data_IF_158576590513
#
_entry.id   IF_158576590513
#
_cell.length_a   1.000
_cell.length_b   1.000
_cell.length_c   1.000
_cell.angle_alpha   90.00
_cell.angle_beta   90.00
_cell.angle_gamma   90.00
#
_symmetry.space_group_name_H-M   'P 1'
#
loop_
_entity.id
_entity.type
_entity.pdbx_description
1 polymer ?
#
# COMPACT_ATOMS: atom_id res chain seq x y z
N UNK A 1 4.90 -5.83 -11.79
CA UNK A 1 3.23 -5.54 -11.85
C UNK A 1 4.17 -3.97 -10.42
N UNK A 2 3.84 -2.62 -11.05
CA UNK A 2 3.60 -2.07 -10.45
C UNK A 2 2.10 -1.46 -9.95
N UNK A 3 2.39 -2.01 -8.98
CA UNK A 3 0.97 -1.87 -7.52
C UNK A 3 1.50 -0.51 -6.92
N UNK A 4 1.21 0.52 -7.59
CA UNK A 4 1.04 2.00 -7.25
C UNK A 4 -0.24 2.52 -7.00
N UNK A 5 -0.75 2.90 -5.86
CA UNK A 5 -2.22 3.39 -6.05
C UNK A 5 -1.88 4.99 -6.09
N UNK A 6 -2.82 5.89 -6.89
CA UNK A 6 -2.63 7.02 -6.97
C UNK A 6 -3.18 7.84 -5.52
N UNK A 7 -4.07 7.45 -4.73
CA UNK A 7 -3.99 7.83 -3.57
C UNK A 7 -3.55 6.19 -2.53
N UNK A 8 -2.10 6.04 -1.56
CA UNK A 8 -2.45 5.60 -0.89
C UNK A 8 -3.03 4.81 0.05
N UNK A 9 -3.62 4.03 0.70
CA UNK A 9 -4.30 3.22 1.58
C UNK A 9 -3.92 4.02 3.16
N UNK A 10 -4.50 4.54 3.35
CA UNK A 10 -5.40 5.52 4.30
C UNK A 10 -5.76 4.76 5.45
N UNK A 11 -4.62 5.17 6.89
CA UNK A 11 -5.53 4.42 8.35
C UNK A 11 -5.43 5.76 9.11
N UNK A 12 -6.77 5.69 9.66
CA UNK A 12 -6.68 6.36 10.69
C UNK A 12 -6.94 5.60 12.59
N UNK A 13 -6.83 6.42 13.15
CA UNK A 13 -6.87 5.94 14.85
C UNK A 13 -7.29 7.01 15.32
N UNK A 14 -8.64 6.66 16.31
CA UNK A 14 -8.99 7.16 17.07
C UNK A 14 -8.54 7.25 18.75
N UNK A 15 -9.52 7.60 19.64
CA UNK A 15 -9.65 7.68 21.12
C UNK A 15 -10.16 6.07 21.19
N UNK A 16 -10.97 5.32 20.54
CA UNK A 16 -11.47 4.20 20.71
C UNK A 16 -10.39 2.84 20.80
N UNK A 17 -10.27 2.14 21.99
CA UNK A 17 -8.53 1.24 21.77
C UNK A 17 -8.30 0.14 20.92
N UNK A 18 -7.65 0.55 20.66
CA UNK A 18 -7.05 -0.37 19.35
C UNK A 18 -7.97 -0.32 17.77
N UNK A 19 -8.95 0.23 17.23
CA UNK A 19 -9.72 0.33 16.39
C UNK A 19 -9.54 1.29 15.63
N UNK A 20 -8.87 1.11 14.57
CA UNK A 20 -8.39 1.91 13.19
C UNK A 20 -9.28 1.50 12.42
N UNK A 21 -9.98 2.94 11.45
CA UNK A 21 -10.49 2.92 9.95
C UNK A 21 -9.47 2.70 8.56
N UNK A 22 -9.82 1.75 8.19
CA UNK A 22 -8.81 1.59 6.82
C UNK A 22 -9.55 1.60 5.74
N UNK A 23 -9.28 2.89 4.74
CA UNK A 23 -9.90 3.24 3.58
C UNK A 23 -8.87 2.99 2.30
N UNK A 24 -9.33 2.42 1.16
CA UNK A 24 -8.81 2.49 0.08
C UNK A 24 -9.35 2.82 -1.23
N UNK A 25 -8.60 3.09 -1.87
CA UNK A 25 -9.69 3.43 -3.29
C UNK A 25 -10.60 3.79 -3.08
N UNK A 26 -11.90 3.41 -3.21
CA UNK A 26 -13.64 3.55 -3.42
C UNK A 26 -14.13 2.98 -1.88
N UNK A 27 -13.46 2.51 -0.68
CA UNK A 27 -13.97 1.70 0.19
C UNK A 27 -13.54 1.87 1.71
N UNK A 28 -14.16 1.44 2.57
CA UNK A 28 -13.35 1.25 4.07
C UNK A 28 -13.87 -0.09 5.12
N UNK A 29 -13.25 -0.61 5.91
CA UNK A 29 -13.43 -1.47 6.90
C UNK A 29 -12.84 -1.18 7.96
N UNK A 30 -13.27 -1.76 9.50
CA UNK A 30 -12.15 -1.54 10.37
C UNK A 30 -11.58 -2.43 10.83
N UNK A 31 -10.31 -2.57 11.39
CA UNK A 31 -9.75 -3.02 12.16
C UNK A 31 -9.50 -3.08 13.14
N UNK A 32 -9.16 -3.87 14.28
CA UNK A 32 -9.70 -4.13 14.98
C UNK A 32 -8.68 -5.22 16.28
N UNK A 33 -8.15 -5.16 17.28
CA UNK A 33 -7.30 -6.16 18.23
C UNK A 33 -8.75 -6.51 19.11
N UNK A 34 -8.51 -8.10 19.37
CA UNK A 34 -9.16 -8.55 20.03
C UNK A 34 -9.49 -8.11 21.40
N UNK A 35 -10.67 -8.96 22.14
CA UNK A 35 -10.58 -7.99 23.63
C UNK A 35 -9.64 -8.66 24.36
N UNK A 36 -9.17 -9.73 24.52
CA UNK A 36 -7.99 -9.97 25.43
C UNK A 36 -6.65 -9.23 24.72
N UNK A 37 -6.54 -8.30 24.19
CA UNK A 37 -5.82 -7.53 23.68
C UNK A 37 -6.02 -6.22 23.96
N UNK A 38 -7.65 -5.70 24.21
CA UNK A 38 -7.90 -4.47 24.95
C UNK A 38 -8.33 -4.09 23.93
N UNK A 39 -8.80 -4.36 22.82
CA UNK A 39 -9.68 -3.85 21.66
C UNK A 39 -10.86 -4.77 21.37
N UNK A 40 -12.25 -4.34 20.74
CA UNK A 40 -13.79 -5.00 20.81
C UNK A 40 -13.97 -5.86 19.86
N UNK A 41 -12.77 -6.46 19.40
CA UNK A 41 -13.04 -7.39 18.14
C UNK A 41 -14.43 -6.94 17.18
N UNK A 42 -13.86 -6.09 16.62
CA UNK A 42 -15.25 -5.63 15.46
C UNK A 42 -14.71 -5.33 13.78
N UNK A 43 -13.56 -6.11 14.16
CA UNK A 43 -12.68 -6.27 12.54
C UNK A 43 -11.09 -6.57 13.02
N UNK A 44 -10.99 -7.45 11.81
CA UNK A 44 -9.66 -8.37 11.85
C UNK A 44 -8.32 -7.57 12.51
N UNK A 45 -7.94 -8.62 13.22
CA UNK A 45 -6.04 -8.05 13.50
C UNK A 45 -5.65 -7.54 12.91
N UNK A 46 -3.85 -7.10 12.95
CA UNK A 46 -3.04 -6.81 12.12
C UNK A 46 -3.11 -8.26 11.48
N UNK A 47 -2.74 -9.23 11.72
CA UNK A 47 -1.76 -10.78 11.34
C UNK A 47 -3.32 -11.24 10.62
N UNK A 48 -4.23 -11.43 10.81
CA UNK A 48 -5.72 -11.73 10.24
C UNK A 48 -5.57 -11.12 8.93
N UNK A 49 -5.22 -9.78 9.05
CA UNK A 49 -5.44 -9.18 7.89
C UNK A 49 -4.50 -9.63 6.70
N UNK A 50 -2.69 -9.72 7.48
CA UNK A 50 -1.89 -10.57 6.93
C UNK A 50 -2.20 -11.40 5.76
N UNK A 51 -2.92 -12.22 6.52
CA UNK A 51 -3.75 -13.78 6.33
C UNK A 51 -4.26 -13.79 5.15
N UNK A 52 -5.24 -12.93 5.47
CA UNK A 52 -6.75 -12.75 4.52
C UNK A 52 -6.09 -12.17 3.25
N UNK A 53 -4.97 -11.26 3.09
CA UNK A 53 -4.34 -11.07 1.69
C UNK A 53 -3.37 -11.89 1.10
N UNK A 54 -2.89 -12.95 1.59
CA UNK A 54 -2.55 -13.96 1.37
C UNK A 54 -3.36 -14.68 0.52
N UNK A 55 -4.69 -15.43 1.69
CA UNK A 55 -5.49 -16.35 1.41
C UNK A 55 -6.16 -15.81 -0.28
N UNK A 56 -6.97 -14.39 -0.14
CA UNK A 56 -7.49 -13.41 -1.73
C UNK A 56 -6.76 -13.61 -2.49
N UNK A 57 -5.91 -13.34 -2.34
CA UNK A 57 -4.91 -13.04 -3.52
C UNK A 57 -4.40 -14.62 -4.15
N UNK A 58 -4.45 -15.33 -3.35
CA UNK A 58 -4.31 -17.16 -4.28
C UNK A 58 -5.27 -17.43 -4.49
N UNK A 59 -7.08 -17.48 -4.01
CA UNK A 59 -7.49 -17.94 -4.48
C UNK A 59 -8.27 -17.08 -6.03
N UNK A 60 -8.19 -15.66 -6.35
CA UNK A 60 -7.97 -15.30 -7.19
C UNK A 60 -7.17 -15.80 -8.33
N UNK A 61 -6.43 -15.68 -7.69
CA UNK A 61 -5.26 -16.92 -8.86
C UNK A 61 -5.64 -17.48 -9.34
N UNK A 62 -6.08 -18.60 -8.40
CA UNK A 62 -6.43 -19.65 -9.24
C UNK A 62 -7.21 -19.76 -9.47
N UNK A 63 -8.46 -19.11 -9.26
CA UNK A 63 -9.58 -18.82 -10.11
C UNK A 63 -9.17 -18.01 -11.42
N UNK A 64 -8.35 -17.39 -11.60
CA UNK A 64 -8.11 -17.09 -12.95
C UNK A 64 -7.79 -18.08 -13.69
N UNK A 65 -6.76 -18.66 -13.46
CA UNK A 65 -5.94 -20.22 -13.57
C UNK A 65 -7.10 -21.33 -13.90
N UNK A 66 -7.88 -21.47 -13.12
CA UNK A 66 -8.83 -22.29 -13.56
C UNK A 66 -9.48 -22.41 -14.97
N UNK A 67 -10.77 -20.59 -14.71
CA UNK A 67 -11.21 -20.07 -15.84
C UNK A 67 -10.40 -20.11 -17.23
N UNK A 68 -9.01 -19.94 -17.23
CA UNK A 68 -8.11 -19.67 -18.41
C UNK A 68 -8.26 -21.05 -18.98
N UNK A 69 -7.91 -22.31 -18.13
CA UNK A 69 -8.13 -23.84 -18.58
C UNK A 69 -9.28 -24.16 -18.97
N UNK A 70 -10.69 -23.77 -18.63
CA UNK A 70 -12.06 -24.05 -18.82
C UNK A 70 -12.21 -25.18 -17.46
N UNK A 71 -11.24 -25.26 -16.91
CA UNK A 71 -11.96 -26.15 -16.09
C UNK A 71 -12.76 -26.11 -15.23
N UNK A 72 -13.77 -27.13 -14.52
CA UNK A 72 -15.33 -27.01 -14.28
C UNK A 72 -14.75 -27.42 -12.46
N UNK A 73 -14.27 -26.51 -11.52
CA UNK A 73 -14.38 -26.44 -10.59
C UNK A 73 -15.18 -25.44 -9.25
N UNK A 74 -15.88 -26.35 -9.14
CA UNK A 74 -16.95 -24.93 -7.81
C UNK A 74 -16.44 -24.17 -7.83
N UNK A 75 -15.76 -25.10 -6.43
CA UNK A 75 -15.58 -24.12 -5.04
C UNK A 75 -14.14 -24.67 -4.64
N UNK A 76 -12.90 -23.46 -4.49
CA UNK A 76 -12.09 -23.51 -3.52
C UNK A 76 -11.62 -22.94 -2.34
N UNK A 77 -11.25 -23.45 -1.17
CA UNK A 77 -11.33 -23.02 -0.22
C UNK A 77 -9.45 -22.84 0.39
N UNK A 78 -9.16 -21.87 1.01
CA UNK A 78 -7.68 -21.68 1.26
C UNK A 78 -7.92 -21.51 2.82
N UNK A 79 -7.36 -22.38 3.44
CA UNK A 79 -6.61 -21.92 5.26
C UNK A 79 -5.73 -20.82 5.27
N UNK A 80 -5.32 -20.09 6.31
CA UNK A 80 -3.81 -19.84 6.30
C UNK A 80 -3.74 -19.34 7.73
N UNK A 81 -2.65 -19.76 8.13
CA UNK A 81 -2.08 -19.66 9.55
C UNK A 81 -0.54 -18.92 9.65
N UNK A 82 -0.18 -18.57 10.88
CA UNK A 82 0.92 -17.47 10.72
C UNK A 82 1.88 -18.28 12.28
N UNK A 83 2.72 -18.76 12.34
CA UNK A 83 3.40 -18.87 13.42
C UNK A 83 5.23 -18.77 13.60
N UNK A 84 5.49 -18.55 14.11
CA UNK A 84 7.13 -17.64 14.57
C UNK A 84 8.18 -19.23 15.10
N UNK A 85 9.04 -19.17 14.63
CA UNK A 85 10.16 -20.08 15.68
C UNK A 85 11.29 -18.90 15.73
N UNK A 86 12.50 -19.76 16.57
CA UNK A 86 13.07 -19.29 16.85
C UNK A 86 14.66 -20.23 17.22
N UNK A 87 15.48 -19.43 16.56
CA UNK A 87 16.99 -20.21 16.74
C UNK A 87 17.95 -19.68 16.88
N UNK A 88 18.33 -19.42 18.42
CA UNK A 88 19.14 -18.37 18.70
C UNK A 88 18.66 -17.14 18.53
N UNK A 89 19.27 -16.19 18.26
CA UNK A 89 19.15 -14.93 18.06
C UNK A 89 18.06 -14.51 16.53
N UNK A 90 17.51 -15.61 15.69
CA UNK A 90 17.00 -15.82 14.78
C UNK A 90 15.49 -16.33 14.53
N UNK A 91 14.73 -15.54 14.32
CA UNK A 91 13.41 -15.71 14.07
C UNK A 91 12.69 -15.83 12.82
N UNK A 92 12.38 -17.58 12.71
CA UNK A 92 11.90 -17.29 11.25
C UNK A 92 10.65 -17.63 11.39
N UNK A 93 9.68 -16.91 10.40
CA UNK A 93 8.48 -16.80 10.48
C UNK A 93 7.84 -17.54 9.11
N UNK A 94 6.76 -18.52 9.71
CA UNK A 94 6.80 -19.48 8.89
C UNK A 94 4.96 -18.78 8.72
N UNK A 95 4.18 -19.32 7.58
CA UNK A 95 2.82 -19.40 6.83
C UNK A 95 2.45 -20.26 6.16
N UNK A 96 1.86 -21.61 7.13
CA UNK A 96 1.19 -22.49 6.55
C UNK A 96 -0.28 -21.93 5.82
N UNK A 97 0.05 -22.55 4.16
CA UNK A 97 -1.73 -22.72 3.58
C UNK A 97 -2.31 -24.01 2.85
N UNK A 98 -3.44 -23.99 3.41
CA UNK A 98 -3.81 -25.35 3.24
C UNK A 98 -5.19 -25.25 2.18
N UNK A 99 -4.66 -25.91 0.95
CA UNK A 99 -5.33 -25.59 0.04
C UNK A 99 -6.17 -26.64 -0.63
N UNK A 100 -8.04 -26.76 -0.25
CA UNK A 100 -8.67 -27.50 -0.49
C UNK A 100 -9.78 -27.40 -1.96
N UNK A 101 -10.19 -28.73 -2.56
CA UNK A 101 -10.61 -28.51 -3.95
C UNK A 101 -11.79 -29.82 -3.27
N UNK A 102 -13.17 -29.44 -3.95
CA UNK A 102 -13.91 -30.24 -3.97
C UNK A 102 -13.54 -31.88 -4.03
N UNK A 103 -14.75 -32.72 -4.14
CA UNK A 103 -14.52 -34.16 -4.88
C UNK A 103 -14.60 -34.15 -6.47
N UNK A 104 -13.80 -35.17 -7.13
CA UNK A 104 -13.75 -35.17 -8.50
C UNK A 104 -12.49 -34.38 -8.91
N UNK A 105 -11.96 -33.16 -8.31
CA UNK A 105 -10.78 -32.72 -9.16
C UNK A 105 -9.52 -33.40 -9.19
N UNK A 106 -8.98 -33.58 -10.50
CA UNK A 106 -7.66 -34.88 -10.72
C UNK A 106 -6.81 -34.42 -9.95
N UNK A 107 -5.86 -35.42 -9.32
CA UNK A 107 -4.30 -35.41 -8.64
C UNK A 107 -3.65 -34.38 -9.40
N UNK A 108 -3.77 -34.00 -10.92
CA UNK A 108 -2.60 -33.29 -11.97
C UNK A 108 -3.47 -31.81 -11.77
N UNK A 109 -4.66 -31.65 -11.77
CA UNK A 109 -5.26 -30.25 -11.94
C UNK A 109 -5.05 -29.48 -10.21
N UNK A 110 -4.91 -30.82 -9.06
CA UNK A 110 -4.67 -29.90 -7.48
C UNK A 110 -3.06 -29.74 -8.36
N UNK A 111 -2.33 -30.67 -8.22
CA UNK A 111 -0.87 -30.18 -8.48
C UNK A 111 -0.11 -29.09 -9.14
N UNK A 112 -1.30 -28.99 -10.61
CA UNK A 112 -0.92 -28.01 -11.35
C UNK A 112 -1.41 -26.76 -10.32
N UNK A 113 -2.32 -26.48 -9.94
CA UNK A 113 -3.26 -25.71 -8.54
C UNK A 113 -2.18 -25.24 -7.86
N UNK A 114 -1.80 -25.52 -7.35
CA UNK A 114 -0.20 -26.16 -6.05
C UNK A 114 0.64 -25.35 -6.54
N UNK A 115 1.34 -25.48 -7.79
CA UNK A 115 1.90 -24.92 -8.07
C UNK A 115 1.75 -23.11 -8.71
N UNK A 116 0.90 -22.74 -9.22
CA UNK A 116 -0.02 -21.64 -9.76
C UNK A 116 0.24 -20.76 -8.07
N UNK A 117 -0.34 -21.60 -7.20
CA UNK A 117 -1.16 -20.85 -5.81
C UNK A 117 0.13 -20.26 -5.53
N UNK A 118 1.51 -20.91 -5.89
CA UNK A 118 3.37 -20.21 -5.23
C UNK A 118 3.06 -18.98 -6.05
N UNK A 119 2.74 -18.79 -7.62
CA UNK A 119 2.92 -17.35 -7.92
C UNK A 119 2.23 -16.78 -8.19
N UNK A 120 1.53 -16.76 -7.08
CA UNK A 120 0.06 -15.02 -6.46
C UNK A 120 0.86 -14.25 -6.35
N UNK A 121 0.56 -12.90 -6.33
CA UNK A 121 1.59 -11.52 -6.11
C UNK A 121 2.38 -11.70 -5.10
N UNK A 122 1.21 -11.96 -4.05
CA UNK A 122 1.59 -11.55 -2.42
C UNK A 122 2.16 -12.75 -2.07
N UNK A 123 2.05 -14.21 -2.56
CA UNK A 123 3.43 -15.38 -2.33
C UNK A 123 4.86 -14.98 -2.64
N UNK A 124 4.55 -14.38 -3.97
CA UNK A 124 6.12 -13.67 -4.55
C UNK A 124 6.19 -12.60 -3.49
N UNK A 125 6.03 -11.69 -2.97
CA UNK A 125 6.16 -10.24 -1.94
C UNK A 125 6.63 -10.81 -0.57
N UNK A 126 5.96 -12.15 -0.03
CA UNK A 126 6.58 -12.46 1.25
C UNK A 126 7.92 -13.43 1.18
N UNK A 127 7.79 -14.41 0.13
CA UNK A 127 9.16 -15.05 0.03
C UNK A 127 10.00 -13.90 -0.78
N UNK A 128 10.11 -12.80 -1.09
CA UNK A 128 10.76 -11.80 -1.73
C UNK A 128 11.52 -10.78 -0.31
N UNK A 129 12.29 -9.98 -1.08
CA UNK A 129 13.15 -9.26 -0.54
C UNK A 129 12.37 -7.62 0.16
N UNK A 130 11.69 -7.83 0.93
CA UNK A 130 10.70 -6.59 1.33
C UNK A 130 11.21 -5.46 2.41
N UNK A 131 10.89 -4.27 2.17
CA UNK A 131 11.87 -3.01 2.90
C UNK A 131 10.64 -2.08 3.25
N UNK A 132 10.13 -2.39 4.41
CA UNK A 132 9.28 -0.96 5.28
C UNK A 132 10.17 0.02 5.27
N UNK A 133 9.64 1.29 4.89
CA UNK A 133 10.46 2.59 5.36
C UNK A 133 9.14 3.47 6.17
N UNK A 134 9.17 3.97 7.35
CA UNK A 134 8.92 4.93 8.09
C UNK A 134 9.25 6.67 7.63
N UNK A 135 8.49 6.96 7.99
CA UNK A 135 8.61 8.91 8.48
C UNK A 135 7.72 9.36 8.83
N UNK A 136 8.39 9.97 9.69
CA UNK A 136 7.75 11.17 10.91
C UNK A 136 8.06 12.86 10.91
N UNK A 137 7.70 13.94 10.38
CA UNK A 137 7.45 14.97 10.08
C UNK A 137 7.21 15.97 11.29
N UNK A 138 8.07 16.53 11.48
CA UNK A 138 8.09 18.01 12.23
C UNK A 138 8.48 19.47 11.41
N UNK A 139 7.22 20.01 11.92
CA UNK A 139 7.63 21.33 11.11
C UNK A 139 8.79 22.08 11.63
N UNK A 140 8.90 22.13 12.75
CA UNK A 140 9.91 22.81 13.84
C UNK A 140 11.43 22.31 13.05
N UNK A 141 11.56 21.05 12.24
CA UNK A 141 13.22 21.04 11.35
C UNK A 141 13.14 21.44 10.38
N UNK A 142 12.45 22.38 9.59
CA UNK A 142 12.61 22.86 8.13
C UNK A 142 12.76 24.57 7.97
N UNK A 143 14.42 24.53 7.90
CA UNK A 143 15.06 26.25 7.93
C UNK A 143 14.76 26.53 6.02
N UNK A 144 14.75 25.44 5.24
CA UNK A 144 14.26 26.51 3.77
C UNK A 144 12.87 25.83 3.56
N UNK A 145 12.08 27.20 3.29
CA UNK A 145 11.03 27.04 1.99
C UNK A 145 11.18 28.04 0.91
N UNK A 146 11.26 27.14 -0.03
CA UNK A 146 11.38 27.36 -1.19
C UNK A 146 9.79 27.26 -2.07
N UNK A 147 9.32 29.10 -2.65
CA UNK A 147 7.74 28.94 -3.29
C UNK A 147 8.15 28.93 -4.48
N UNK A 148 7.03 28.25 -5.24
CA UNK A 148 6.79 28.80 -6.61
C UNK A 148 5.05 28.83 -7.04
N UNK A 149 4.83 29.93 -7.90
CA UNK A 149 3.28 30.46 -8.00
C UNK A 149 3.29 30.82 -9.64
N UNK A 150 1.99 29.75 -9.72
CA UNK A 150 1.11 30.54 -10.79
C UNK A 150 0.44 31.83 -10.94
N UNK A 151 0.04 32.20 -9.73
CA UNK A 151 -1.33 33.20 -9.68
C UNK A 151 -1.93 32.56 -8.72
N UNK A 152 -2.67 31.33 -8.98
CA UNK A 152 -3.40 30.56 -8.35
C UNK A 152 -3.43 29.97 -7.18
N UNK A 153 -1.81 29.50 -6.71
CA UNK A 153 -1.60 28.85 -6.22
C UNK A 153 -0.32 29.21 -5.81
N UNK A 154 0.62 28.75 -4.96
CA UNK A 154 1.95 28.76 -4.26
C UNK A 154 2.30 27.41 -3.81
N UNK A 155 3.04 26.27 -4.36
CA UNK A 155 3.68 25.37 -4.60
C UNK A 155 5.21 25.67 -3.64
N UNK A 156 5.03 25.01 -2.00
CA UNK A 156 6.60 25.00 -1.16
C UNK A 156 6.87 23.89 -1.12
N UNK A 157 8.23 24.04 -1.17
CA UNK A 157 8.76 22.91 -1.27
C UNK A 157 10.27 22.83 -0.29
N UNK A 158 10.34 21.97 0.81
CA UNK A 158 10.57 21.76 1.86
C UNK A 158 11.82 20.73 1.87
N UNK A 159 13.24 21.15 1.26
CA UNK A 159 14.20 20.10 0.68
C UNK A 159 14.48 19.14 1.79
N UNK A 160 14.93 19.78 2.80
CA UNK A 160 14.80 19.10 4.13
C UNK A 160 14.25 17.85 4.70
N UNK A 161 12.75 17.73 4.17
CA UNK A 161 11.97 17.03 4.34
C UNK A 161 11.85 15.78 3.40
N UNK A 162 12.25 16.06 2.21
CA UNK A 162 12.08 15.28 0.97
C UNK A 162 13.61 14.37 1.11
N UNK A 163 12.32 13.12 0.95
CA UNK A 163 13.16 11.62 0.92
C UNK A 163 13.36 11.10 0.10
N UNK A 164 13.16 11.97 -1.00
CA UNK A 164 13.18 11.19 -2.84
C UNK A 164 12.68 9.90 -3.28
N UNK A 165 11.37 10.32 -2.67
CA UNK A 165 10.06 8.86 -3.11
C UNK A 165 9.97 9.00 -4.80
N UNK A 166 11.02 9.97 -5.41
CA UNK A 166 10.37 9.94 -7.03
C UNK A 166 8.80 10.03 -7.86
N UNK A 167 7.76 10.28 -6.68
CA UNK A 167 6.88 10.57 -6.88
C UNK A 167 6.61 11.76 -8.09
N UNK A 168 6.91 12.68 -7.31
CA UNK A 168 6.75 14.26 -8.32
C UNK A 168 7.50 14.44 -9.75
N UNK A 169 8.74 14.15 -9.43
CA UNK A 169 9.73 13.75 -10.97
C UNK A 169 9.67 12.69 -12.17
N UNK A 170 8.89 11.65 -11.07
CA UNK A 170 8.17 10.56 -12.25
C UNK A 170 6.71 10.75 -12.95
N UNK A 171 5.69 11.29 -11.88
CA UNK A 171 4.47 11.03 -12.04
C UNK A 171 4.04 12.62 -12.47
N UNK A 172 4.75 13.66 -12.46
CA UNK A 172 4.41 14.88 -13.62
C UNK A 172 5.97 15.77 -14.16
N UNK A 173 6.45 15.23 -15.08
CA UNK A 173 7.69 15.48 -15.20
C UNK A 173 7.91 17.19 -15.89
N UNK A 174 6.79 17.76 -16.42
CA UNK A 174 6.61 18.38 -16.80
C UNK A 174 6.60 19.61 -16.33
N UNK A 175 5.90 19.52 -14.57
CA UNK A 175 6.09 20.49 -13.89
C UNK A 175 7.25 20.27 -12.96
N UNK A 176 7.66 18.83 -12.54
CA UNK A 176 8.87 18.65 -11.56
C UNK A 176 9.97 18.07 -12.02
N UNK A 177 11.16 19.00 -12.73
CA UNK A 177 12.14 18.74 -13.82
C UNK A 177 13.64 18.98 -12.69
N UNK A 178 14.26 17.65 -12.35
CA UNK A 178 15.57 18.09 -11.98
C UNK A 178 16.81 18.84 -12.61
N UNK A 179 16.31 18.51 -14.07
CA UNK A 179 17.48 19.10 -15.12
C UNK A 179 17.22 20.43 -15.63
N UNK A 180 16.25 21.02 -14.75
CA UNK A 180 15.78 22.70 -15.16
C UNK A 180 15.94 23.14 -13.66
N UNK A 181 16.21 24.40 -14.22
CA UNK A 181 16.29 25.59 -12.73
C UNK A 181 15.65 26.55 -13.58
N UNK A 182 14.43 27.07 -12.53
CA UNK A 182 13.87 26.39 -11.00
C UNK A 182 13.28 24.78 -11.67
N UNK A 183 13.80 23.75 -10.64
CA UNK A 183 12.97 22.24 -11.01
C UNK A 183 11.72 22.24 -10.79
N UNK A 184 10.96 23.53 -10.27
CA UNK A 184 9.66 23.18 -10.50
C UNK A 184 9.24 24.10 -11.76
N UNK A 185 8.19 23.64 -12.40
CA UNK A 185 7.55 24.84 -13.64
C UNK A 185 6.26 25.06 -13.15
N UNK A 186 5.56 26.24 -12.96
CA UNK A 186 3.99 26.46 -12.03
C UNK A 186 3.53 26.17 -13.52
N UNK A 187 3.43 26.27 -14.74
CA UNK A 187 3.11 26.02 -16.09
C UNK A 187 3.15 25.05 -16.67
N UNK A 188 3.83 23.72 -15.96
CA UNK A 188 3.66 22.66 -16.77
C UNK A 188 2.82 21.98 -16.76
N UNK A 189 1.84 22.69 -16.01
CA UNK A 189 0.43 21.42 -15.73
C UNK A 189 -1.01 22.41 -15.17
N UNK A 190 -1.92 22.35 -15.09
CA UNK A 190 -3.25 23.48 -14.56
C UNK A 190 -2.55 23.01 -13.24
N UNK A 191 -3.40 24.31 -12.41
CA UNK A 191 -3.29 24.07 -10.70
C UNK A 191 -3.88 22.74 -10.37
N UNK A 192 -5.40 22.86 -10.30
CA UNK A 192 -5.59 21.49 -9.97
C UNK A 192 -4.48 20.56 -10.21
N UNK A 193 -4.55 19.76 -11.46
CA UNK A 193 -3.20 18.91 -11.25
C UNK A 193 -2.13 19.30 -10.48
N UNK A 194 -1.47 19.71 -10.25
CA UNK A 194 -0.50 20.33 -9.58
C UNK A 194 -0.50 20.34 -7.75
N UNK A 195 -1.58 20.54 -7.93
CA UNK A 195 -2.49 20.13 -6.24
C UNK A 195 -2.84 18.84 -5.95
N UNK A 196 -3.02 17.73 -6.46
CA UNK A 196 -3.19 16.61 -6.82
C UNK A 196 -1.92 15.94 -6.48
N UNK A 197 -1.00 16.46 -7.96
CA UNK A 197 0.36 15.67 -7.35
C UNK A 197 1.44 16.38 -6.45
N UNK A 198 0.87 17.44 -5.66
CA UNK A 198 2.19 17.99 -4.60
C UNK A 198 1.34 16.93 -3.21
N UNK A 199 0.04 16.77 -3.30
CA UNK A 199 -0.86 15.97 -2.23
C UNK A 199 -0.33 14.28 -2.16
N UNK A 200 0.62 13.96 -3.55
CA UNK A 200 1.13 12.60 -3.24
C UNK A 200 2.61 12.40 -2.69
N UNK A 201 2.64 13.99 -2.47
CA UNK A 201 4.15 13.76 -1.64
C UNK A 201 4.05 13.01 -0.24
N UNK A 202 4.78 11.80 -0.11
CA UNK A 202 4.61 11.34 1.38
C UNK A 202 5.01 11.88 2.21
N UNK A 203 6.38 12.92 2.08
CA UNK A 203 6.72 13.99 2.64
C UNK A 203 6.27 14.73 3.36
N UNK A 204 5.44 15.36 3.59
CA UNK A 204 5.26 17.07 3.13
C UNK A 204 6.26 18.09 2.47
N UNK A 205 7.07 17.16 2.09
CA UNK A 205 8.28 18.01 1.37
C UNK A 205 7.88 18.85 0.16
N UNK A 206 6.89 18.34 -0.57
CA UNK A 206 5.83 19.60 -1.28
C UNK A 206 4.46 19.70 -0.37
N UNK A 207 4.00 20.89 -0.56
CA UNK A 207 2.73 21.58 0.21
C UNK A 207 2.30 22.84 -0.84
N UNK A 208 1.07 23.08 -0.85
CA UNK A 208 0.54 23.79 -1.51
C UNK A 208 -0.71 25.11 -1.01
N UNK A 209 0.06 26.52 -1.18
CA UNK A 209 -1.38 27.37 -0.42
C UNK A 209 -1.77 27.96 -1.48
N UNK A 210 -3.18 28.32 -1.19
CA UNK A 210 -3.79 29.27 -2.18
C UNK A 210 -3.40 30.77 -2.51
N UNK A 211 -3.47 31.12 -3.14
CA UNK A 211 -2.43 32.98 -3.60
C UNK A 211 -3.73 33.90 -2.51
N UNK A 212 -4.73 33.78 -2.33
CA UNK A 212 -5.30 34.29 -1.43
C UNK A 212 -4.75 34.32 0.05
N UNK A 213 -3.90 33.71 0.28
CA UNK A 213 -3.46 32.96 2.02
C UNK A 213 -2.26 33.28 2.09
N UNK A 214 -1.36 34.10 1.32
CA UNK A 214 0.12 34.43 1.19
C UNK A 214 0.16 35.63 2.00
N UNK A 215 -0.92 36.13 3.10
CA UNK A 215 -0.52 36.94 4.10
C UNK A 215 -0.20 36.49 5.69
#
# INVERSE_FOLDING_TARGET
>A
MEYKFQKPVHGTIGTTKYQCVIEWRNGQFIADEPEKNGGKDTGPDPYTLLLSSLATCTLITLRMYIDRKGWNIAEIKVNVNLFQTKDGDNTTTFIDRDITFPAGVEPEQKNRLLEIAAQCPVSKMLEGNIKVRSYVYHEEDVDKKLKYTNGDITVVWKPELCKHSGRCVTQLPKVFNLKTKPWVTMTGADSETIKLQVERCPTGALSWIPADKDE
#
